data_IF_059813692954
#
_entry.id   IF_059813692954
#
_cell.length_a   1.000
_cell.length_b   1.000
_cell.length_c   1.000
_cell.angle_alpha   90.00
_cell.angle_beta   90.00
_cell.angle_gamma   90.00
#
_symmetry.space_group_name_H-M   'P 1'
#
loop_
_entity.id
_entity.type
_entity.pdbx_description
1 polymer ?
#
# COMPACT_ATOMS: atom_id res chain seq x y z
N UNK A 1 -9.66 -35.32 7.20
CA UNK A 1 -9.18 -33.84 6.08
C UNK A 1 -8.51 -34.53 4.64
N UNK A 2 -8.47 -34.64 3.68
CA UNK A 2 -8.01 -35.05 2.77
C UNK A 2 -7.49 -33.79 1.64
N UNK A 3 -6.28 -33.75 1.16
CA UNK A 3 -5.73 -32.88 0.18
C UNK A 3 -7.09 -32.53 -0.78
N UNK A 4 -7.49 -33.45 -1.19
CA UNK A 4 -8.69 -33.32 -2.58
C UNK A 4 -9.65 -32.77 -1.91
N UNK A 5 -10.65 -32.90 -0.74
CA UNK A 5 -11.39 -32.07 -0.47
C UNK A 5 -11.13 -30.62 -0.31
N UNK A 6 -9.79 -30.41 0.22
CA UNK A 6 -9.75 -29.21 0.40
C UNK A 6 -9.53 -28.30 -0.35
N UNK A 7 -8.51 -28.77 -1.61
CA UNK A 7 -8.60 -28.07 -2.92
C UNK A 7 -9.99 -27.95 -3.72
N UNK A 8 -10.90 -29.32 -3.70
CA UNK A 8 -11.70 -29.09 -4.12
C UNK A 8 -12.58 -27.65 -3.44
N UNK A 9 -12.86 -27.93 -2.41
CA UNK A 9 -13.81 -26.66 -1.72
C UNK A 9 -12.64 -25.36 -2.11
N UNK A 10 -11.41 -25.06 -1.92
CA UNK A 10 -11.13 -23.63 -1.63
C UNK A 10 -10.82 -23.42 -3.37
N UNK A 11 -10.80 -24.26 -4.38
CA UNK A 11 -11.21 -24.06 -5.50
C UNK A 11 -12.76 -23.30 -6.23
N UNK A 12 -13.39 -24.08 -5.29
CA UNK A 12 -14.88 -23.46 -5.42
C UNK A 12 -15.38 -21.69 -4.61
N UNK A 13 -14.60 -21.95 -3.53
CA UNK A 13 -14.73 -20.49 -3.07
C UNK A 13 -13.93 -19.37 -3.73
N UNK A 14 -12.77 -19.80 -4.54
CA UNK A 14 -12.18 -18.75 -5.27
C UNK A 14 -12.89 -18.45 -6.69
N UNK A 15 -13.37 -19.26 -6.92
CA UNK A 15 -14.77 -19.15 -8.12
C UNK A 15 -15.81 -18.25 -7.57
N UNK A 16 -16.20 -18.41 -6.35
CA UNK A 16 -17.47 -17.80 -5.97
C UNK A 16 -16.35 -15.98 -5.73
N UNK A 17 -15.13 -16.09 -5.72
CA UNK A 17 -15.04 -14.71 -5.11
C UNK A 17 -14.57 -14.19 -6.85
N UNK A 18 -14.68 -14.55 -8.05
CA UNK A 18 -14.65 -14.04 -8.99
C UNK A 18 -13.28 -14.14 -9.73
N UNK A 19 -12.80 -15.30 -9.40
CA UNK A 19 -11.36 -15.80 -9.79
C UNK A 19 -11.74 -16.75 -10.92
N UNK A 20 -10.68 -16.83 -11.76
CA UNK A 20 -10.56 -17.84 -12.67
C UNK A 20 -9.62 -19.07 -12.63
N UNK A 21 -10.27 -19.72 -11.92
CA UNK A 21 -9.56 -21.05 -11.40
C UNK A 21 -9.72 -22.77 -12.27
N UNK A 22 -8.99 -22.31 -13.80
CA UNK A 22 -9.53 -23.56 -14.07
C UNK A 22 -8.72 -25.34 -13.30
N UNK A 23 -9.80 -26.07 -13.85
CA UNK A 23 -9.22 -27.56 -13.56
C UNK A 23 -7.82 -27.86 -13.26
N UNK A 24 -7.18 -27.79 -14.17
CA UNK A 24 -5.95 -28.17 -14.16
C UNK A 24 -5.12 -27.56 -13.06
N UNK A 25 -5.19 -26.06 -12.41
CA UNK A 25 -4.88 -25.54 -11.25
C UNK A 25 -5.09 -26.10 -9.97
N UNK A 26 -6.71 -26.74 -9.82
CA UNK A 26 -6.79 -27.34 -8.81
C UNK A 26 -5.93 -28.69 -8.60
N UNK A 27 -6.00 -29.65 -9.91
CA UNK A 27 -5.36 -30.98 -9.62
C UNK A 27 -4.00 -30.89 -9.21
N UNK A 28 -2.94 -29.22 -9.99
CA UNK A 28 -1.73 -29.01 -9.61
C UNK A 28 -1.63 -29.06 -8.17
N UNK A 29 -2.79 -27.79 -7.20
CA UNK A 29 -3.11 -28.12 -6.22
C UNK A 29 -3.03 -29.20 -4.81
N UNK A 30 -3.80 -29.50 -6.24
CA UNK A 30 -3.87 -31.51 -4.99
C UNK A 30 -2.17 -31.86 -4.30
N UNK A 31 -1.27 -31.46 -5.75
CA UNK A 31 -0.28 -32.61 -5.35
C UNK A 31 0.97 -31.59 -4.78
N UNK A 32 0.34 -30.05 -4.98
CA UNK A 32 1.69 -29.39 -4.06
C UNK A 32 0.87 -29.54 -2.50
N UNK A 33 -0.38 -30.01 -2.30
CA UNK A 33 -0.84 -30.12 -1.22
C UNK A 33 -0.64 -31.72 -0.32
N UNK A 34 -0.22 -32.69 -1.39
CA UNK A 34 0.40 -34.26 -0.92
C UNK A 34 1.70 -33.93 -1.06
N UNK A 35 2.56 -33.26 -1.29
CA UNK A 35 3.85 -33.01 -1.17
C UNK A 35 4.31 -32.02 0.26
N UNK A 36 3.38 -30.95 0.32
CA UNK A 36 3.54 -30.23 1.58
C UNK A 36 2.69 -30.54 3.20
N UNK A 37 1.93 -31.26 3.07
CA UNK A 37 0.77 -31.13 3.79
C UNK A 37 -0.48 -30.43 4.39
N UNK A 38 -1.06 -30.86 4.90
CA UNK A 38 -2.23 -29.97 4.73
C UNK A 38 -2.60 -28.66 6.21
N UNK A 39 -1.63 -29.35 7.34
CA UNK A 39 -1.96 -28.60 8.85
C UNK A 39 -1.22 -27.66 9.06
N UNK A 40 0.16 -27.24 7.98
CA UNK A 40 0.71 -25.66 8.24
C UNK A 40 0.27 -24.89 7.56
N UNK A 41 -0.33 -23.76 7.69
CA UNK A 41 -1.04 -22.72 7.56
C UNK A 41 -0.16 -21.93 6.22
N UNK A 42 1.22 -21.53 6.37
CA UNK A 42 2.44 -20.97 5.67
C UNK A 42 2.84 -21.80 3.93
N UNK A 43 2.65 -23.00 4.50
CA UNK A 43 3.04 -24.40 3.42
C UNK A 43 2.00 -23.98 2.73
N UNK A 44 0.35 -24.07 3.15
CA UNK A 44 -0.88 -24.85 2.12
C UNK A 44 -1.35 -22.93 1.88
N UNK A 45 -0.70 -22.23 2.53
CA UNK A 45 -1.00 -20.83 1.47
C UNK A 45 0.33 -20.84 0.26
N UNK A 46 1.32 -20.56 0.70
CA UNK A 46 2.13 -20.80 -0.70
C UNK A 46 2.17 -21.90 -1.93
N UNK A 47 1.65 -23.23 -1.15
CA UNK A 47 1.23 -24.04 -2.15
C UNK A 47 0.17 -23.46 -2.91
N UNK A 48 -0.91 -23.22 -2.49
CA UNK A 48 -2.17 -22.58 -3.33
C UNK A 48 -2.17 -21.16 -3.45
N UNK A 49 -1.07 -20.35 -3.59
CA UNK A 49 -0.96 -19.19 -4.53
C UNK A 49 0.14 -19.63 -5.63
N UNK A 50 0.81 -20.92 -5.22
CA UNK A 50 1.54 -20.95 -6.72
C UNK A 50 0.93 -21.25 -7.68
N UNK A 51 -0.03 -22.27 -7.34
CA UNK A 51 -0.48 -23.60 -8.39
C UNK A 51 -1.82 -22.22 -8.94
N UNK A 52 -2.40 -21.56 -8.04
CA UNK A 52 -4.12 -20.80 -8.27
C UNK A 52 -3.73 -19.59 -8.84
N UNK A 53 -2.66 -18.71 -8.26
CA UNK A 53 -2.74 -17.26 -9.20
C UNK A 53 -1.78 -17.41 -9.63
N UNK A 54 -2.55 -16.90 -11.15
CA UNK A 54 -1.84 -16.61 -12.39
C UNK A 54 -2.01 -15.41 -12.75
N UNK A 55 -2.57 -14.57 -12.25
CA UNK A 55 -2.79 -12.95 -12.62
C UNK A 55 -2.27 -12.35 -11.31
N UNK A 56 -1.09 -10.75 -12.03
CA UNK A 56 -1.42 -9.66 -10.17
C UNK A 56 -2.07 -9.46 -9.93
N UNK A 57 -3.87 -9.51 -10.58
CA UNK A 57 -4.44 -8.73 -10.16
C UNK A 57 -5.59 -9.42 -8.90
N UNK A 58 -5.54 -10.97 -9.16
CA UNK A 58 -5.80 -12.04 -8.67
C UNK A 58 -5.27 -11.96 -7.00
N UNK A 59 -4.39 -11.31 -6.60
CA UNK A 59 -3.45 -11.30 -5.70
C UNK A 59 -4.32 -11.42 -4.38
N UNK A 60 -5.07 -10.70 -4.06
CA UNK A 60 -6.05 -9.06 -3.13
C UNK A 60 -6.94 -10.23 -3.49
N UNK A 61 -7.77 -10.85 -3.83
CA UNK A 61 -8.61 -11.74 -3.90
C UNK A 61 -8.55 -12.92 -3.25
N UNK A 62 -7.32 -13.47 -3.72
CA UNK A 62 -6.92 -14.99 -3.62
C UNK A 62 -6.68 -14.67 -1.74
N UNK A 63 -5.78 -13.59 -1.53
CA UNK A 63 -5.32 -13.33 0.09
C UNK A 63 -6.38 -13.11 0.77
N UNK A 64 -7.61 -12.92 0.39
CA UNK A 64 -9.07 -12.49 1.19
C UNK A 64 -9.34 -13.68 1.12
N UNK A 65 -9.57 -14.16 0.05
CA UNK A 65 -10.25 -15.71 0.43
C UNK A 65 -9.41 -17.01 1.34
N UNK A 66 -8.49 -16.83 0.67
CA UNK A 66 -7.39 -17.74 1.56
C UNK A 66 -7.42 -17.64 3.58
N UNK A 67 -7.56 -16.15 3.66
CA UNK A 67 -7.88 -16.07 5.36
C UNK A 67 -8.65 -16.63 5.66
N UNK A 68 -10.05 -16.26 4.99
CA UNK A 68 -11.66 -16.75 5.53
C UNK A 68 -11.48 -18.28 5.56
N UNK A 69 -11.22 -18.97 4.05
CA UNK A 69 -11.23 -20.17 4.53
C UNK A 69 -10.37 -21.17 5.44
N UNK A 70 -9.47 -20.47 5.89
CA UNK A 70 -8.30 -21.41 6.42
C UNK A 70 -9.03 -20.71 7.95
N UNK A 71 -9.73 -19.64 8.52
CA UNK A 71 -10.44 -19.73 9.84
C UNK A 71 -10.91 -20.36 9.86
N UNK A 72 -12.14 -20.89 8.73
CA UNK A 72 -13.32 -21.67 9.08
C UNK A 72 -12.95 -23.04 9.55
N UNK A 73 -11.96 -23.62 8.49
CA UNK A 73 -11.01 -24.74 8.04
C UNK A 73 -10.86 -24.88 9.69
N UNK A 74 -9.96 -24.03 9.97
CA UNK A 74 -9.19 -24.03 11.76
C UNK A 74 -10.26 -24.04 12.84
N UNK A 75 -11.38 -23.56 12.56
CA UNK A 75 -12.49 -23.31 13.39
C UNK A 75 -13.10 -24.75 13.72
N UNK A 76 -13.00 -25.57 12.73
CA UNK A 76 -13.71 -26.88 12.59
C UNK A 76 -14.67 -27.27 11.49
N UNK A 77 -15.13 -26.67 10.16
CA UNK A 77 -15.94 -26.14 9.49
C UNK A 77 -15.43 -27.56 8.59
N UNK A 78 -16.28 -28.16 7.58
CA UNK A 78 -15.83 -29.20 6.53
C UNK A 78 -15.70 -28.54 5.51
N UNK A 79 -14.99 -28.89 4.81
CA UNK A 79 -14.59 -27.86 3.53
C UNK A 79 -15.64 -28.21 2.35
N UNK A 80 -16.30 -28.80 2.79
CA UNK A 80 -17.61 -29.09 1.49
C UNK A 80 -18.46 -28.10 1.44
N UNK A 81 -18.95 -27.75 2.84
CA UNK A 81 -20.16 -26.59 3.28
C UNK A 81 -19.48 -25.46 2.82
N UNK A 82 -17.91 -24.96 3.59
CA UNK A 82 -17.16 -23.81 3.18
C UNK A 82 -16.93 -23.47 1.44
N UNK A 83 -17.07 -24.87 0.59
CA UNK A 83 -17.10 -24.38 -0.50
C UNK A 83 -18.67 -24.43 -1.43
N UNK A 84 -19.53 -24.47 -0.79
CA UNK A 84 -21.14 -24.74 -0.94
C UNK A 84 -21.70 -23.19 -0.86
N UNK A 85 -21.32 -22.85 0.68
CA UNK A 85 -21.61 -21.30 0.72
C UNK A 85 -21.04 -20.45 -0.51
N UNK A 86 -21.32 -20.00 -1.30
CA UNK A 86 -21.10 -19.04 -2.10
C UNK A 86 -20.80 -17.74 -1.39
N UNK A 87 -19.56 -17.16 -1.33
CA UNK A 87 -19.36 -16.29 -0.56
C UNK A 87 -19.78 -15.14 -0.84
N UNK A 88 -21.09 -14.63 -0.84
CA UNK A 88 -21.88 -13.52 -1.11
C UNK A 88 -21.40 -12.65 -0.10
N UNK A 89 -20.26 -12.13 -0.63
CA UNK A 89 -20.01 -10.80 0.37
C UNK A 89 -20.73 -9.46 0.36
N UNK A 90 -22.08 -9.65 1.20
CA UNK A 90 -22.88 -8.87 1.60
C UNK A 90 -22.34 -7.92 2.91
N UNK A 91 -21.99 -6.76 2.62
CA UNK A 91 -21.57 -5.50 3.53
C UNK A 91 -22.92 -5.11 4.05
N UNK A 92 -23.19 -5.65 5.13
CA UNK A 92 -24.33 -4.96 5.69
C UNK A 92 -23.65 -3.79 6.34
N UNK A 93 -24.87 -2.55 5.69
CA UNK A 93 -25.16 -1.21 6.61
C UNK A 93 -26.02 -1.36 7.21
N UNK A 94 -25.57 -1.08 8.63
CA UNK A 94 -26.68 -0.51 9.66
C UNK A 94 -26.24 0.84 10.19
N UNK A 95 -27.20 1.67 10.10
CA UNK A 95 -28.07 2.43 10.98
C UNK A 95 -29.47 3.25 10.41
N UNK A 96 -30.08 3.10 10.48
CA UNK A 96 -31.20 3.44 9.73
C UNK A 96 -32.54 2.68 9.77
N UNK A 97 -33.40 2.61 11.40
CA UNK A 97 -34.86 1.89 11.73
C UNK A 97 -35.78 1.84 10.67
N UNK A 98 -36.01 0.98 10.52
CA UNK A 98 -37.43 0.50 9.27
C UNK A 98 -37.70 -0.77 9.46
N UNK A 99 -38.97 -1.03 10.05
CA UNK A 99 -39.28 -2.78 9.81
C UNK A 99 -39.54 -3.47 9.06
N UNK A 100 -38.83 -4.37 8.05
CA UNK A 100 -39.44 -5.07 7.49
C UNK A 100 -39.31 -6.76 7.69
N UNK A 101 -39.81 -7.62 7.20
CA UNK A 101 -40.13 -8.71 7.45
C UNK A 101 -38.95 -9.96 7.18
N UNK A 102 -38.87 -11.02 8.18
CA UNK A 102 -37.79 -11.86 8.62
C UNK A 102 -38.02 -13.37 7.55
N UNK A 103 -37.11 -13.06 6.59
CA UNK A 103 -36.41 -14.71 5.84
C UNK A 103 -35.80 -15.26 5.85
N UNK A 104 -35.83 -16.52 6.88
CA UNK A 104 -35.80 -17.72 7.50
C UNK A 104 -34.61 -18.39 6.40
N UNK A 105 -33.06 -17.46 6.51
CA UNK A 105 -32.22 -18.45 5.97
C UNK A 105 -30.93 -18.44 6.90
N UNK A 106 -29.93 -19.32 6.76
CA UNK A 106 -29.43 -18.95 7.96
C UNK A 106 -27.89 -18.20 7.27
N UNK A 107 -28.04 -16.87 7.02
CA UNK A 107 -27.07 -16.15 6.66
C UNK A 107 -26.40 -15.79 8.11
N UNK A 108 -25.17 -16.65 8.49
CA UNK A 108 -24.05 -16.52 9.43
C UNK A 108 -23.07 -15.19 9.05
N UNK A 109 -23.73 -13.93 9.82
CA UNK A 109 -23.05 -13.11 9.72
C UNK A 109 -22.26 -12.65 10.86
N UNK A 110 -20.92 -13.36 9.99
CA UNK A 110 -19.63 -13.19 10.47
C UNK A 110 -19.07 -11.84 10.21
N UNK A 111 -18.91 -10.92 11.23
CA UNK A 111 -18.29 -9.48 11.29
C UNK A 111 -16.97 -9.61 10.60
N UNK A 112 -17.17 -8.57 9.70
CA UNK A 112 -15.97 -8.05 9.13
C UNK A 112 -15.10 -7.00 10.23
N UNK A 113 -13.95 -7.32 10.54
CA UNK A 113 -13.12 -6.44 11.11
C UNK A 113 -12.97 -5.10 10.64
N UNK A 114 -13.69 -3.96 11.20
CA UNK A 114 -13.83 -3.03 10.90
C UNK A 114 -12.57 -2.42 10.09
N UNK A 115 -11.44 -3.14 9.90
CA UNK A 115 -10.61 -2.65 9.40
C UNK A 115 -10.18 -3.34 7.88
N UNK A 116 -10.95 -3.95 7.50
CA UNK A 116 -11.13 -4.88 6.10
C UNK A 116 -11.81 -4.12 5.40
N UNK A 117 -13.10 -3.71 5.60
CA UNK A 117 -14.26 -3.14 5.70
C UNK A 117 -13.99 -1.42 4.81
N UNK A 118 -13.25 -1.12 5.97
CA UNK A 118 -12.33 0.26 5.61
C UNK A 118 -10.93 0.02 5.08
N UNK A 119 -10.42 -1.28 4.38
CA UNK A 119 -9.64 -1.29 3.64
C UNK A 119 -9.91 -1.18 1.70
N UNK A 120 -11.43 -1.83 1.66
CA UNK A 120 -12.05 -2.51 0.43
C UNK A 120 -13.24 -0.95 -0.13
N UNK A 121 -13.58 -0.35 1.43
CA UNK A 121 -14.97 1.07 0.90
C UNK A 121 -13.80 2.34 0.25
N UNK A 122 -14.65 2.45 -0.68
CA UNK A 122 -14.57 3.98 -1.54
C UNK A 122 -14.27 4.82 -0.22
N UNK A 123 -13.22 5.75 -0.63
CA UNK A 123 -12.82 6.87 0.34
C UNK A 123 -14.20 7.85 0.19
N UNK A 124 -14.71 8.53 -0.61
CA UNK A 124 -16.02 8.87 -0.83
C UNK A 124 -17.30 8.38 0.05
N UNK A 125 -17.67 7.45 0.30
CA UNK A 125 -18.21 6.84 0.89
C UNK A 125 -17.92 6.83 2.49
N UNK A 126 -16.74 7.32 3.25
CA UNK A 126 -16.22 7.42 4.49
C UNK A 126 -17.10 8.53 5.22
N UNK A 127 -17.83 7.64 6.37
CA UNK A 127 -17.81 8.82 7.43
C UNK A 127 -17.17 9.82 8.36
N UNK A 128 -17.15 10.60 9.00
CA UNK A 128 -16.06 10.84 9.38
C UNK A 128 -15.65 10.52 10.62
N UNK A 129 -16.01 9.64 11.00
CA UNK A 129 -15.75 8.62 12.22
C UNK A 129 -15.24 7.50 11.92
N UNK A 130 -15.51 6.79 10.29
CA UNK A 130 -14.50 6.07 10.01
C UNK A 130 -13.39 6.38 9.31
N UNK A 131 -13.31 7.75 8.70
CA UNK A 131 -12.37 8.25 8.11
C UNK A 131 -10.90 8.49 9.09
N UNK A 132 -11.48 8.89 10.32
CA UNK A 132 -10.39 9.08 11.77
C UNK A 132 -10.12 7.84 11.80
N UNK A 133 -10.83 6.71 12.09
CA UNK A 133 -10.23 5.43 12.30
C UNK A 133 -9.32 5.09 10.84
N UNK A 134 -9.67 4.91 9.66
CA UNK A 134 -8.94 4.64 8.28
C UNK A 134 -7.37 5.71 8.61
N UNK A 135 -7.40 6.83 9.63
CA UNK A 135 -6.20 7.87 9.59
C UNK A 135 -5.21 7.32 10.78
N UNK A 136 -6.03 6.81 11.99
CA UNK A 136 -5.65 6.03 13.26
C UNK A 136 -4.62 4.89 12.38
N UNK A 137 -5.54 3.66 11.78
CA UNK A 137 -4.47 3.01 11.00
C UNK A 137 -3.79 3.24 9.81
N UNK A 138 -3.53 4.24 9.33
CA UNK A 138 -2.37 4.70 8.51
C UNK A 138 -1.45 5.23 8.78
N UNK A 139 -1.46 5.92 10.24
CA UNK A 139 -0.69 6.52 11.20
C UNK A 139 0.58 5.24 11.32
N UNK A 140 -0.01 4.21 11.76
CA UNK A 140 0.62 2.99 11.90
C UNK A 140 1.62 2.24 10.63
N UNK A 141 1.06 2.62 9.19
CA UNK A 141 1.93 2.48 7.50
C UNK A 141 2.94 3.19 7.58
N UNK A 142 3.90 2.84 7.74
CA UNK A 142 5.27 3.34 7.16
C UNK A 142 5.74 3.79 6.07
N UNK A 143 5.42 4.63 5.31
CA UNK A 143 5.62 5.38 3.94
C UNK A 143 7.27 5.17 4.30
N UNK A 144 8.01 3.95 4.07
CA UNK A 144 9.10 4.44 4.12
C UNK A 144 10.03 4.03 2.59
N UNK A 145 10.60 4.97 1.41
CA UNK A 145 10.97 4.78 0.27
C UNK A 145 11.86 4.08 0.10
N UNK A 146 11.84 3.35 -1.12
CA UNK A 146 13.03 2.15 -1.53
C UNK A 146 14.26 2.42 -1.09
N UNK A 147 15.06 1.48 -0.75
CA UNK A 147 16.38 2.04 -0.41
C UNK A 147 17.50 2.88 -1.63
N UNK A 148 18.54 3.22 -1.54
CA UNK A 148 19.34 3.71 -2.54
C UNK A 148 20.88 3.99 -2.03
N UNK A 149 21.67 3.70 -2.64
CA UNK A 149 23.24 3.93 -2.81
C UNK A 149 23.39 5.22 -2.90
N UNK A 150 23.81 5.39 -1.89
CA UNK A 150 24.30 7.29 -1.53
C UNK A 150 25.98 7.00 -2.11
N UNK A 151 25.98 8.30 -2.67
CA UNK A 151 27.87 8.26 -2.65
C UNK A 151 28.68 8.33 -1.56
N UNK A 152 27.83 8.75 -0.44
CA UNK A 152 28.63 8.67 0.93
C UNK A 152 28.89 8.09 1.13
N UNK A 153 30.02 7.40 1.85
CA UNK A 153 30.73 5.98 1.78
C UNK A 153 30.51 6.77 3.72
N UNK A 154 30.13 5.64 4.20
CA UNK A 154 30.33 4.66 5.16
C UNK A 154 30.63 3.40 6.18
N UNK A 155 31.71 3.50 7.12
CA UNK A 155 32.19 2.45 7.94
C UNK A 155 31.53 1.19 7.24
N UNK A 156 32.22 0.17 6.71
CA UNK A 156 31.93 -1.59 6.49
C UNK A 156 32.02 -2.34 7.91
N UNK A 157 31.45 -3.28 8.19
CA UNK A 157 31.83 -4.22 9.23
C UNK A 157 32.38 -5.36 8.15
N UNK A 158 32.23 -5.82 6.84
CA UNK A 158 32.87 -6.75 5.64
C UNK A 158 34.39 -6.07 4.91
N UNK A 159 34.82 -6.79 4.16
CA UNK A 159 35.60 -6.25 3.97
C UNK A 159 35.45 -6.20 2.18
N UNK A 160 35.44 -4.84 1.64
CA UNK A 160 35.06 -4.05 0.30
C UNK A 160 36.07 -4.00 -0.28
N UNK A 161 35.75 -3.13 -1.41
CA UNK A 161 37.09 -2.56 -2.20
C UNK A 161 38.13 -1.25 -2.10
N UNK A 162 37.16 -0.49 -0.72
CA UNK A 162 37.12 0.87 0.06
C UNK A 162 37.79 0.54 0.98
N UNK A 163 39.18 0.45 1.61
CA UNK A 163 39.72 0.41 2.76
C UNK A 163 39.31 2.34 3.30
N UNK A 164 38.96 2.23 4.45
CA UNK A 164 39.00 3.30 5.29
C UNK A 164 40.85 3.46 5.80
N UNK A 165 41.21 4.80 5.16
CA UNK A 165 42.68 5.13 5.33
C UNK A 165 42.64 5.72 6.72
N UNK A 166 42.01 6.45 6.75
CA UNK A 166 41.63 7.26 8.21
C UNK A 166 41.21 6.22 9.39
N UNK A 167 41.14 5.62 9.59
CA UNK A 167 40.22 4.30 10.16
C UNK A 167 41.44 3.47 10.63
N UNK A 168 41.66 2.99 9.35
CA UNK A 168 43.20 2.26 9.68
C UNK A 168 44.87 2.28 10.17
N UNK A 169 44.42 3.88 9.99
CA UNK A 169 45.77 4.50 10.46
C UNK A 169 45.84 4.49 11.99
N UNK A 170 44.42 4.86 12.17
CA UNK A 170 43.90 5.15 13.48
C UNK A 170 43.96 4.02 14.37
N UNK A 171 43.26 3.05 13.90
CA UNK A 171 43.28 1.45 14.67
C UNK A 171 45.01 1.17 14.89
N UNK A 172 46.00 1.42 13.95
CA UNK A 172 46.99 0.60 13.80
C UNK A 172 48.10 1.28 15.04
N UNK A 173 47.95 2.63 15.09
CA UNK A 173 48.66 3.29 16.80
C UNK A 173 48.76 2.11 17.45
N UNK A 174 47.51 1.74 17.77
CA UNK A 174 47.53 0.47 19.29
C UNK A 174 48.45 -0.66 18.64
N UNK A 175 48.83 -0.51 17.70
CA UNK A 175 49.97 -1.46 17.35
C UNK A 175 51.37 -1.48 16.45
N UNK A 176 52.05 -0.28 17.51
CA UNK A 176 53.28 0.70 17.36
C UNK A 176 53.11 0.85 15.37
N UNK A 177 52.19 1.80 14.98
CA UNK A 177 52.33 1.88 13.68
C UNK A 177 51.78 0.91 12.52
N UNK A 178 51.97 -0.48 12.53
CA UNK A 178 51.53 -1.33 11.97
C UNK A 178 50.22 -1.84 11.74
N UNK A 179 49.48 -1.76 10.64
CA UNK A 179 48.60 -1.78 9.83
C UNK A 179 47.64 -3.43 10.18
N UNK A 180 48.06 -3.96 11.24
CA UNK A 180 47.56 -5.57 11.32
C UNK A 180 46.22 -5.59 10.95
N UNK A 181 44.95 -4.32 10.93
CA UNK A 181 43.87 -4.51 10.41
C UNK A 181 43.23 -3.74 9.82
N UNK A 182 42.91 -3.88 8.50
CA UNK A 182 42.68 -2.91 7.66
C UNK A 182 40.98 -2.57 8.04
N UNK A 183 40.74 -1.52 7.91
CA UNK A 183 38.86 -1.13 8.14
C UNK A 183 38.73 -0.59 7.13
N UNK A 184 37.26 -0.80 6.83
CA UNK A 184 36.48 -0.98 5.16
C UNK A 184 35.30 0.33 5.03
N UNK A 185 35.55 0.35 3.43
CA UNK A 185 33.96 1.95 3.66
C UNK A 185 33.21 1.35 2.97
N UNK A 186 31.97 1.62 2.88
CA UNK A 186 31.15 1.24 1.78
C UNK A 186 30.11 2.36 1.30
N UNK A 187 29.42 2.35 0.06
CA UNK A 187 28.36 3.08 0.25
C UNK A 187 27.45 3.42 0.94
N UNK A 188 27.31 4.43 1.81
CA UNK A 188 25.94 4.30 1.98
C UNK A 188 24.53 3.98 1.80
N UNK A 189 23.34 3.52 2.89
CA UNK A 189 22.35 3.46 1.73
C UNK A 189 21.22 4.85 2.22
N UNK A 190 20.09 5.13 1.50
CA UNK A 190 19.26 6.24 1.75
C UNK A 190 18.16 6.04 1.52
N UNK A 191 16.99 6.14 1.99
CA UNK A 191 15.78 5.54 1.47
C UNK A 191 15.85 6.68 0.53
N UNK A 192 15.10 6.72 -0.90
CA UNK A 192 14.28 7.60 -1.30
C UNK A 192 13.28 8.61 -0.78
N UNK A 193 13.32 9.82 -1.24
CA UNK A 193 12.19 10.79 -1.19
C UNK A 193 10.67 10.34 -1.50
N UNK A 194 9.41 10.37 -1.06
CA UNK A 194 8.40 10.12 -1.69
C UNK A 194 8.16 11.35 -2.08
N UNK A 195 7.69 11.92 -2.68
CA UNK A 195 6.78 12.96 -3.38
C UNK A 195 5.32 12.33 -4.39
N UNK A 196 4.42 13.31 -2.95
CA UNK A 196 3.45 12.56 -3.87
C UNK A 196 2.34 14.69 -4.56
N UNK A 197 2.07 14.16 -6.00
CA UNK A 197 1.49 14.65 -6.64
C UNK A 197 0.06 14.62 -6.29
N UNK A 198 -0.90 15.63 -5.93
CA UNK A 198 -2.55 15.09 -5.73
C UNK A 198 -3.30 16.09 -6.72
N UNK A 199 -4.25 15.27 -7.02
CA UNK A 199 -5.12 15.96 -7.88
C UNK A 199 -6.47 16.96 -6.52
N UNK A 200 -7.15 17.82 -6.97
CA UNK A 200 -7.62 18.80 -6.44
C UNK A 200 -8.62 19.10 -7.37
N UNK A 201 -8.71 18.34 -8.15
CA UNK A 201 -10.33 18.50 -9.35
C UNK A 201 -11.81 18.51 -8.82
N UNK A 202 -12.67 19.17 -8.93
CA UNK A 202 -14.00 18.61 -8.49
C UNK A 202 -14.64 16.99 -8.64
N UNK A 203 -13.88 16.23 -9.09
CA UNK A 203 -14.07 15.15 -9.20
C UNK A 203 -13.36 14.17 -8.41
N UNK A 204 -12.29 14.93 -7.61
CA UNK A 204 -11.27 14.45 -7.18
C UNK A 204 -11.82 14.81 -5.73
N UNK A 205 -12.55 15.48 -5.45
CA UNK A 205 -12.82 16.36 -3.85
C UNK A 205 -12.65 15.65 -2.75
N UNK A 206 -13.87 14.10 -2.53
CA UNK A 206 -13.96 13.46 -1.40
C UNK A 206 -12.92 12.79 -1.04
N UNK A 207 -12.12 12.36 -2.44
CA UNK A 207 -10.68 11.95 -2.21
C UNK A 207 -9.75 12.99 -2.05
N UNK A 208 -9.51 13.85 -2.48
CA UNK A 208 -8.50 14.76 -2.01
C UNK A 208 -8.68 15.25 -0.51
N UNK A 209 -9.71 15.31 0.06
CA UNK A 209 -9.72 15.74 1.18
C UNK A 209 -8.93 14.77 2.27
N UNK A 210 -9.71 13.08 2.12
CA UNK A 210 -9.03 12.11 2.39
C UNK A 210 -7.36 11.70 2.39
N UNK A 211 -6.96 11.84 1.31
CA UNK A 211 -5.83 11.79 0.87
C UNK A 211 -4.33 12.82 1.48
N UNK A 212 -5.33 14.24 1.48
CA UNK A 212 -4.24 14.81 2.38
C UNK A 212 -4.47 14.77 3.95
N UNK A 213 -5.75 14.08 4.16
CA UNK A 213 -5.53 13.44 5.94
C UNK A 213 -4.23 12.39 6.00
N UNK A 214 -4.00 11.68 4.90
CA UNK A 214 -3.75 10.54 4.86
C UNK A 214 -1.77 10.92 4.82
N UNK A 215 -1.69 12.30 3.98
CA UNK A 215 -0.59 12.32 3.81
C UNK A 215 0.22 13.05 5.26
N UNK A 216 -1.06 14.26 5.41
CA UNK A 216 -0.92 14.86 7.22
C UNK A 216 -0.30 13.31 7.99
N UNK A 217 -0.62 12.35 7.92
CA UNK A 217 -0.54 11.00 8.80
C UNK A 217 0.70 10.70 8.53
N UNK A 218 1.19 10.57 7.53
CA UNK A 218 2.20 10.21 7.26
C UNK A 218 3.89 10.80 7.48
N UNK A 219 3.31 12.31 6.89
CA UNK A 219 4.44 13.06 7.44
C UNK A 219 4.82 13.24 9.19
N UNK A 220 3.54 13.55 9.81
CA UNK A 220 3.53 13.66 11.25
C UNK A 220 4.60 12.03 12.22
N UNK A 221 4.19 11.07 11.42
CA UNK A 221 5.39 9.77 11.97
C UNK A 221 6.64 10.54 11.28
N UNK A 222 7.12 10.98 10.28
CA UNK A 222 8.51 11.71 10.29
C UNK A 222 9.30 10.95 9.00
N UNK A 223 8.26 10.55 8.41
CA UNK A 223 8.28 9.91 6.91
C UNK A 223 9.22 11.75 6.22
N UNK A 224 9.68 11.14 5.25
CA UNK A 224 10.34 12.75 3.90
C UNK A 224 9.70 11.96 2.69
N UNK A 225 8.50 12.88 3.19
CA UNK A 225 7.20 12.84 2.30
C UNK A 225 6.83 14.46 2.07
N UNK A 226 6.89 14.26 0.66
CA UNK A 226 6.50 15.46 0.20
C UNK A 226 5.41 16.01 -0.66
N UNK A 227 4.25 17.12 -0.18
CA UNK A 227 3.35 16.85 -0.67
C UNK A 227 2.97 18.22 -1.79
N UNK A 228 2.31 17.99 -3.02
CA UNK A 228 2.12 19.16 -3.80
C UNK A 228 0.02 18.81 -4.19
N UNK A 229 0.05 19.93 -4.28
CA UNK A 229 -1.41 19.90 -5.31
C UNK A 229 -1.64 20.24 -6.18
N UNK A 230 -2.25 19.31 -7.16
CA UNK A 230 -2.49 19.35 -8.90
C UNK A 230 -4.02 20.43 -9.25
N UNK A 231 -3.85 21.18 -9.66
CA UNK A 231 -4.69 21.42 -10.10
C UNK A 231 -4.48 22.59 -11.55
N UNK A 232 -5.49 23.71 -11.23
CA UNK A 232 -4.89 24.81 -12.22
C UNK A 232 -3.37 25.67 -12.06
N UNK A 233 -2.81 25.53 -10.98
CA UNK A 233 -1.42 25.37 -10.82
C UNK A 233 -0.84 24.42 -9.70
N UNK A 234 0.44 24.42 -9.78
CA UNK A 234 1.28 23.23 -9.28
C UNK A 234 1.62 23.87 -7.91
N UNK A 235 0.68 23.41 -6.38
CA UNK A 235 1.31 23.81 -5.10
C UNK A 235 1.83 23.12 -4.05
N UNK A 236 2.91 23.47 -3.72
CA UNK A 236 3.54 22.41 -2.28
C UNK A 236 2.76 22.90 -1.01
N UNK A 237 2.32 21.78 -0.85
CA UNK A 237 1.13 22.10 0.48
C UNK A 237 1.94 21.24 1.72
N UNK A 238 3.17 20.65 1.89
CA UNK A 238 4.05 20.10 2.58
C UNK A 238 4.33 20.95 4.31
N UNK A 239 4.60 21.97 3.99
CA UNK A 239 4.70 22.81 5.23
C UNK A 239 2.89 22.89 6.45
N UNK A 240 2.71 23.36 5.48
CA UNK A 240 0.69 23.06 5.42
C UNK A 240 0.28 21.95 6.89
N UNK A 241 0.89 20.63 5.94
CA UNK A 241 0.30 19.25 6.24
C UNK A 241 1.37 18.86 7.27
N UNK A 242 2.38 19.78 7.59
CA UNK A 242 3.59 19.13 8.74
C UNK A 242 3.05 20.04 10.52
N UNK A 243 1.74 20.31 10.49
CA UNK A 243 0.82 20.53 11.38
C UNK A 243 0.74 19.64 12.51
N UNK A 244 0.78 20.11 13.66
CA UNK A 244 0.32 18.67 14.41
C UNK A 244 -0.99 18.58 14.47
N UNK A 245 -2.07 19.41 14.61
CA UNK A 245 -3.43 19.20 14.13
C UNK A 245 -3.66 18.85 12.74
N UNK A 246 -4.30 17.98 12.66
CA UNK A 246 -5.07 17.03 11.42
C UNK A 246 -5.91 18.27 10.44
N UNK A 247 -6.93 18.61 11.16
CA UNK A 247 -8.14 19.68 10.58
C UNK A 247 -7.44 20.73 10.15
N UNK A 248 -6.72 21.61 10.87
CA UNK A 248 -6.07 22.86 10.45
C UNK A 248 -5.43 22.88 9.90
N UNK A 249 -4.18 21.56 9.45
CA UNK A 249 -3.53 21.09 8.54
C UNK A 249 -3.90 21.44 7.20
N UNK A 250 -5.26 20.28 7.27
CA UNK A 250 -6.27 20.52 6.14
C UNK A 250 -6.85 21.94 5.54
N UNK A 251 -7.36 22.41 6.65
CA UNK A 251 -7.90 24.05 6.31
C UNK A 251 -6.77 24.75 6.02
N UNK A 252 -5.22 24.56 6.53
CA UNK A 252 -4.31 26.02 5.94
C UNK A 252 -3.98 24.99 4.11
N UNK A 253 -3.94 23.79 3.70
CA UNK A 253 -3.77 23.41 3.02
C UNK A 253 -4.92 23.86 1.79
N UNK A 254 -5.95 24.11 2.52
CA UNK A 254 -7.11 24.39 1.53
C UNK A 254 -7.28 26.01 0.99
N UNK A 255 -6.86 26.61 2.35
CA UNK A 255 -6.40 28.17 2.06
C UNK A 255 -4.83 28.33 1.11
N UNK A 256 -4.24 27.61 1.09
CA UNK A 256 -2.82 27.79 0.17
C UNK A 256 -3.67 27.65 -0.89
N UNK A 257 -4.45 26.44 -1.40
CA UNK A 257 -4.93 25.84 -2.74
C UNK A 257 -6.15 26.83 -2.73
N UNK A 258 -5.88 28.01 -3.91
CA UNK A 258 -6.85 29.02 -3.84
C UNK A 258 -7.93 28.41 -5.20
N UNK A 259 -7.48 26.92 -5.85
CA UNK A 259 -8.10 26.72 -6.93
C UNK A 259 -8.73 25.36 -7.03
N UNK A 260 -9.12 24.91 -5.43
CA UNK A 260 -10.21 23.69 -5.20
C UNK A 260 -11.31 23.58 -6.05
N UNK A 261 -11.53 22.37 -6.95
CA UNK A 261 -12.73 22.58 -7.40
C UNK A 261 -12.15 23.64 -9.27
N UNK A 262 -11.13 24.09 -9.57
CA UNK A 262 -11.05 24.94 -10.55
C UNK A 262 -11.39 24.37 -11.78
N UNK A 263 -10.82 23.14 -11.83
CA UNK A 263 -10.15 21.87 -13.11
C UNK A 263 -8.71 22.00 -12.79
N UNK A 264 -7.95 21.25 -13.60
CA UNK A 264 -6.66 20.70 -13.76
C UNK A 264 -6.10 20.87 -15.17
N UNK A 265 -4.79 21.33 -14.32
CA UNK A 265 -4.22 21.64 -15.68
C UNK A 265 -2.43 20.76 -15.61
N UNK A 266 -2.87 19.42 -16.20
CA UNK A 266 -2.03 18.29 -15.54
C UNK A 266 -0.14 18.68 -16.66
N UNK A 267 -0.42 18.78 -17.43
CA UNK A 267 0.48 18.80 -18.11
C UNK A 267 1.43 20.20 -18.10
N UNK A 268 0.71 21.47 -17.17
CA UNK A 268 1.20 22.50 -17.01
C UNK A 268 2.25 22.73 -15.75
N UNK A 269 1.28 21.56 -14.84
CA UNK A 269 1.82 21.51 -13.52
C UNK A 269 3.09 20.70 -13.17
N UNK A 270 3.29 19.58 -14.37
CA UNK A 270 4.26 18.35 -14.07
C UNK A 270 5.27 19.32 -15.23
N UNK A 271 5.49 20.11 -15.88
CA UNK A 271 6.53 21.05 -16.57
C UNK A 271 6.89 22.02 -15.59
N UNK A 272 5.49 22.54 -14.91
CA UNK A 272 6.54 23.53 -13.21
C UNK A 272 7.15 22.85 -12.68
N UNK A 273 6.86 21.61 -12.26
CA UNK A 273 6.97 20.55 -11.04
C UNK A 273 8.60 20.02 -11.76
N UNK A 274 9.09 19.61 -12.77
CA UNK A 274 10.08 19.28 -13.50
C UNK A 274 11.30 20.01 -13.43
N UNK A 275 10.58 21.60 -13.75
CA UNK A 275 11.63 22.75 -14.12
C UNK A 275 12.34 23.17 -12.79
N UNK A 276 11.08 23.46 -11.47
CA UNK A 276 11.77 24.06 -10.36
C UNK A 276 12.03 22.80 -9.64
N UNK A 277 11.62 21.57 -9.49
CA UNK A 277 11.64 20.57 -8.38
C UNK A 277 12.17 19.36 -9.16
N UNK A 278 13.22 18.99 -10.65
CA UNK A 278 13.32 18.05 -11.10
C UNK A 278 14.78 18.36 -10.98
N UNK A 279 15.49 18.67 -11.55
CA UNK A 279 17.37 18.24 -12.18
C UNK A 279 18.04 18.56 -11.09
N UNK A 280 17.65 19.58 -10.28
CA UNK A 280 18.73 19.72 -9.42
C UNK A 280 17.91 19.56 -7.78
N UNK A 281 16.46 19.47 -7.81
CA UNK A 281 15.74 19.91 -6.70
C UNK A 281 15.12 18.40 -5.80
N UNK A 282 13.93 18.59 -5.26
CA UNK A 282 13.56 17.64 -4.62
C UNK A 282 13.25 15.96 -5.00
N UNK A 283 13.18 16.82 -6.43
CA UNK A 283 12.57 15.07 -7.06
C UNK A 283 13.79 14.41 -7.66
N UNK A 284 14.90 14.93 -7.56
CA UNK A 284 16.11 13.96 -8.02
C UNK A 284 16.37 12.77 -6.85
N UNK A 285 16.26 11.49 -8.25
CA UNK A 285 16.15 10.15 -7.58
C UNK A 285 15.06 9.92 -5.96
N UNK A 286 13.91 10.57 -5.97
CA UNK A 286 12.63 10.74 -5.37
C UNK A 286 12.08 9.63 -6.18
N UNK A 287 10.53 8.65 -5.07
CA UNK A 287 9.79 8.20 -5.98
C UNK A 287 8.47 9.37 -6.22
N UNK A 288 7.96 9.72 -7.21
CA UNK A 288 6.79 10.50 -7.47
C UNK A 288 5.49 9.62 -7.48
N UNK A 289 4.69 10.06 -6.77
CA UNK A 289 3.50 9.22 -7.02
C UNK A 289 2.45 10.09 -7.06
N UNK A 290 1.65 9.78 -8.50
CA UNK A 290 0.67 10.69 -8.62
C UNK A 290 -0.37 10.27 -8.55
N UNK A 291 -1.14 11.20 -8.05
CA UNK A 291 -2.68 10.83 -7.10
C UNK A 291 -3.94 11.87 -8.41
N UNK A 292 -4.08 11.54 -9.30
CA UNK A 292 -5.52 11.95 -10.38
C UNK A 292 -6.11 11.04 -10.88
N UNK A 293 -7.49 11.28 -11.58
CA UNK A 293 -8.38 10.82 -11.73
C UNK A 293 -8.31 10.76 -13.38
N UNK A 294 -7.12 11.16 -13.84
CA UNK A 294 -6.95 11.86 -15.32
C UNK A 294 -7.43 12.55 -16.09
N UNK A 295 -8.20 13.67 -15.63
CA UNK A 295 -9.02 14.65 -15.96
C UNK A 295 -8.08 15.81 -16.19
N UNK A 296 -7.93 15.94 -17.52
CA UNK A 296 -6.92 17.39 -18.03
C UNK A 296 -7.70 18.28 -18.79
N UNK A 297 -7.53 19.71 -18.71
CA UNK A 297 -8.29 20.68 -19.24
C UNK A 297 -7.13 21.09 -20.00
N UNK A 298 -5.98 20.93 -19.82
CA UNK A 298 -5.01 21.60 -20.71
C UNK A 298 -4.34 20.77 -21.95
N UNK A 299 -3.93 21.41 -22.94
CA UNK A 299 -3.04 21.44 -23.81
C UNK A 299 -2.56 19.28 -23.88
N UNK A 300 -2.86 18.33 -24.42
CA UNK A 300 -2.36 17.13 -24.51
C UNK A 300 -1.16 17.15 -25.02
N UNK A 301 -0.37 17.80 -26.13
CA UNK A 301 0.45 17.75 -26.48
C UNK A 301 1.78 17.66 -25.31
N UNK A 302 1.07 18.43 -24.61
CA UNK A 302 2.58 19.24 -23.16
C UNK A 302 3.03 17.56 -22.23
N UNK A 303 2.12 16.46 -22.58
CA UNK A 303 2.12 15.51 -22.13
C UNK A 303 2.96 14.11 -22.61
N UNK A 304 2.92 14.47 -23.95
CA UNK A 304 3.32 13.60 -24.97
C UNK A 304 5.07 13.68 -25.62
N UNK A 305 5.59 14.82 -24.73
CA UNK A 305 7.01 15.16 -25.27
C UNK A 305 7.53 14.87 -23.54
#
# INVERSE_FOLDING_TARGET
MTAERMAVAFGRVLRGAGMRVPLDSVVTFVQCLDAVGITDRNRVYWAAHSALVRRPEDREAFNVAFAVFWERLSAGDDPETIGAESLTLAVDAEDGDGSGEANDDPAVTLRFSATETLRSKDFADYTTDELAEAQRLMARLRFAGSPRQSQRLSPSRTRTARVDVRRTVRSSFAHLGEPVRREWREPSEKLRRLVVLLDVSGSMEPYARAFLRFMHAAMVGRQRVEAFTLGTRLTRVTRELTHRDPDKALERASRQVADWSGGTRIGECLRNFNDRWGVRGLARGAIVVVLSDGWDRGNPEMLGE
#
